data_IF_778386025944
#
_entry.id   IF_778386025944
#
_cell.length_a   1.000
_cell.length_b   1.000
_cell.length_c   1.000
_cell.angle_alpha   90.00
_cell.angle_beta   90.00
_cell.angle_gamma   90.00
#
_symmetry.space_group_name_H-M   'P 1'
#
loop_
_entity.id
_entity.type
_entity.pdbx_description
1 polymer ?
#
# COMPACT_ATOMS: atom_id res chain seq x y z
N UNK A 1 -0.10 20.25 34.59
CA UNK A 1 -0.61 21.72 33.31
C UNK A 1 -2.05 21.86 33.58
N UNK A 2 -2.55 22.44 33.93
CA UNK A 2 -4.27 23.53 33.89
C UNK A 2 -4.61 23.01 32.79
N UNK A 3 -4.59 22.95 31.65
CA UNK A 3 -5.14 22.04 30.03
C UNK A 3 -5.38 20.62 31.02
N UNK A 4 -4.57 19.89 31.33
CA UNK A 4 -4.59 18.34 31.41
C UNK A 4 -5.69 17.98 33.01
N UNK A 5 -5.69 19.07 34.03
CA UNK A 5 -7.07 18.86 34.83
C UNK A 5 -8.17 19.36 34.27
N UNK A 6 -8.41 20.47 33.66
CA UNK A 6 -9.80 21.11 32.45
C UNK A 6 -10.47 19.48 31.50
N UNK A 7 -9.52 19.10 31.07
CA UNK A 7 -9.76 17.96 30.02
C UNK A 7 -10.16 16.79 31.04
N UNK A 8 -9.93 16.59 32.48
CA UNK A 8 -9.78 15.34 33.32
C UNK A 8 -10.97 15.34 33.79
N UNK A 9 -12.03 16.92 34.16
CA UNK A 9 -13.09 17.10 34.85
C UNK A 9 -14.30 16.73 33.46
N UNK A 10 -14.07 16.50 32.44
CA UNK A 10 -14.76 16.31 30.72
C UNK A 10 -15.46 15.58 31.17
N UNK A 11 -16.85 14.92 30.76
CA UNK A 11 -17.19 13.34 30.60
C UNK A 11 -16.26 12.90 29.19
N UNK A 12 -16.37 11.36 29.34
CA UNK A 12 -15.21 10.76 28.66
C UNK A 12 -15.60 11.07 26.96
N UNK A 13 -16.30 10.93 26.69
CA UNK A 13 -16.76 11.33 24.94
C UNK A 13 -16.14 12.64 24.43
N UNK A 14 -16.27 13.01 25.68
CA UNK A 14 -16.08 15.06 24.81
C UNK A 14 -14.49 15.00 25.03
N UNK A 15 -13.73 14.48 25.81
CA UNK A 15 -12.16 14.76 26.11
C UNK A 15 -11.26 14.46 24.89
N UNK A 16 -11.71 14.31 23.93
CA UNK A 16 -11.17 13.58 22.92
C UNK A 16 -11.37 14.58 22.03
N UNK A 17 -12.65 15.37 21.91
CA UNK A 17 -12.77 16.77 21.00
C UNK A 17 -12.21 17.89 21.69
N UNK A 18 -12.77 18.20 22.95
CA UNK A 18 -11.55 18.74 23.83
C UNK A 18 -9.64 19.25 23.41
N UNK A 19 -9.66 17.71 23.79
CA UNK A 19 -8.02 17.79 23.65
C UNK A 19 -7.89 18.09 22.35
N UNK A 20 -8.81 17.83 20.98
CA UNK A 20 -8.26 18.30 19.59
C UNK A 20 -8.43 19.79 19.25
N UNK A 21 -9.62 20.65 20.59
CA UNK A 21 -9.69 21.80 19.96
C UNK A 21 -8.70 22.58 21.24
N UNK A 22 -8.50 21.88 21.87
CA UNK A 22 -7.17 23.02 22.95
C UNK A 22 -5.57 22.44 21.85
N UNK A 23 -5.18 21.68 20.98
CA UNK A 23 -4.50 21.60 20.11
C UNK A 23 -4.74 22.27 19.08
N UNK A 24 -5.87 22.44 18.44
CA UNK A 24 -6.17 23.68 17.27
C UNK A 24 -5.72 24.91 18.08
N UNK A 25 -6.33 25.28 18.84
CA UNK A 25 -6.34 26.73 19.53
C UNK A 25 -4.09 27.13 19.30
N UNK A 26 -3.77 25.73 19.97
CA UNK A 26 -2.11 26.32 19.97
C UNK A 26 -1.45 26.07 18.42
N UNK A 27 -1.90 25.83 17.44
CA UNK A 27 -1.67 25.69 16.24
C UNK A 27 -1.29 24.60 15.53
N UNK A 28 -1.73 23.65 15.86
CA UNK A 28 -0.83 22.30 15.10
C UNK A 28 -1.88 22.09 14.03
N UNK A 29 -1.62 22.10 12.85
CA UNK A 29 -1.92 22.21 11.64
C UNK A 29 -3.36 20.84 11.65
N UNK A 30 -2.47 19.75 12.28
CA UNK A 30 -2.95 18.26 12.22
C UNK A 30 -4.57 18.58 12.70
N UNK A 31 -4.88 19.56 13.72
CA UNK A 31 -5.62 19.54 14.94
C UNK A 31 -7.08 20.13 14.19
N UNK A 32 -6.57 21.33 13.28
CA UNK A 32 -7.32 22.52 12.85
C UNK A 32 -8.64 21.89 11.56
N UNK A 33 -8.75 20.50 10.85
CA UNK A 33 -9.37 19.32 10.58
C UNK A 33 -10.72 19.56 11.23
N UNK A 34 -11.78 19.57 10.05
CA UNK A 34 -12.78 19.40 10.42
C UNK A 34 -12.92 18.12 11.11
N UNK A 35 -14.28 17.54 11.93
CA UNK A 35 -14.36 16.45 12.66
C UNK A 35 -13.10 15.32 12.76
N UNK A 36 -11.98 15.87 13.04
CA UNK A 36 -10.95 14.77 13.18
C UNK A 36 -10.98 13.69 14.07
N UNK A 37 -11.80 14.33 15.54
CA UNK A 37 -12.32 13.40 16.50
C UNK A 37 -13.35 12.15 16.10
N UNK A 38 -14.03 11.76 15.00
CA UNK A 38 -13.96 11.03 14.34
C UNK A 38 -13.79 9.84 13.59
N UNK A 39 -12.40 10.30 13.02
CA UNK A 39 -11.05 9.82 12.65
C UNK A 39 -10.64 7.99 13.19
N UNK A 40 -10.80 6.83 12.71
CA UNK A 40 -11.08 5.92 13.24
C UNK A 40 -9.59 5.55 13.92
N UNK A 41 -8.38 5.87 13.11
CA UNK A 41 -7.47 5.65 14.09
C UNK A 41 -6.88 6.40 15.00
N UNK A 42 -7.61 7.85 15.36
CA UNK A 42 -7.48 8.48 16.46
C UNK A 42 -8.55 8.07 17.63
N UNK A 43 -9.54 7.54 16.91
CA UNK A 43 -10.24 7.10 18.09
C UNK A 43 -9.60 6.24 18.94
N UNK A 44 -9.02 4.88 18.25
CA UNK A 44 -8.24 3.91 18.35
C UNK A 44 -7.12 4.49 19.26
N UNK A 45 -6.62 4.84 18.55
CA UNK A 45 -5.30 5.36 19.74
C UNK A 45 -5.91 5.87 20.68
N UNK A 46 -6.80 6.42 21.01
CA UNK A 46 -6.90 7.46 22.28
C UNK A 46 -7.44 6.44 23.49
N UNK A 47 -8.42 4.96 23.00
CA UNK A 47 -9.08 3.48 23.64
C UNK A 47 -7.58 3.07 23.89
N UNK A 48 -6.88 2.78 23.23
CA UNK A 48 -5.21 2.38 23.53
C UNK A 48 -4.81 2.62 24.42
N UNK A 49 -4.53 3.94 24.79
CA UNK A 49 -3.93 4.51 26.07
C UNK A 49 -4.95 4.69 27.42
N UNK A 50 -6.07 4.39 27.17
CA UNK A 50 -7.32 4.47 28.02
C UNK A 50 -7.22 2.69 28.60
N UNK A 51 -6.38 2.02 27.71
CA UNK A 51 -6.23 0.64 28.12
C UNK A 51 -7.52 -0.28 27.81
N UNK A 52 -8.41 0.34 26.74
CA UNK A 52 -9.69 -0.62 26.34
C UNK A 52 -8.86 -1.35 24.73
N UNK A 53 -8.62 -2.43 25.55
CA UNK A 53 -8.34 -3.38 24.63
C UNK A 53 -9.70 -4.17 24.00
N UNK A 54 -9.96 -3.89 22.69
CA UNK A 54 -11.28 -4.69 22.26
C UNK A 54 -10.93 -5.93 21.71
N UNK A 55 -11.90 -6.42 22.34
CA UNK A 55 -11.60 -7.93 22.02
C UNK A 55 -12.75 -8.26 20.63
N UNK A 56 -11.94 -9.04 19.69
CA UNK A 56 -12.74 -9.31 18.23
C UNK A 56 -13.47 -9.71 18.62
N UNK A 57 -14.95 -9.64 18.43
CA UNK A 57 -16.21 -10.49 18.04
C UNK A 57 -15.96 -11.78 17.45
N UNK A 58 -16.37 -13.13 17.35
CA UNK A 58 -16.39 -14.02 15.95
C UNK A 58 -16.52 -13.53 14.59
N UNK A 59 -18.02 -12.71 15.07
CA UNK A 59 -18.45 -11.84 13.75
C UNK A 59 -17.47 -11.05 12.86
N UNK A 60 -16.91 -9.90 13.69
CA UNK A 60 -16.09 -9.27 13.56
C UNK A 60 -14.46 -9.68 12.75
N UNK A 61 -14.26 -10.90 13.66
CA UNK A 61 -13.19 -11.82 12.88
C UNK A 61 -13.71 -12.50 11.88
N UNK A 62 -14.69 -12.88 11.52
CA UNK A 62 -14.87 -13.04 9.94
C UNK A 62 -15.05 -12.65 8.89
N UNK A 63 -15.29 -11.06 9.93
CA UNK A 63 -15.13 -10.01 8.11
C UNK A 63 -14.47 -9.44 7.79
N UNK A 64 -13.41 -9.23 8.92
CA UNK A 64 -11.67 -9.17 8.50
C UNK A 64 -11.09 -10.44 7.82
N UNK A 65 -11.52 -11.27 7.99
CA UNK A 65 -10.96 -12.46 7.02
C UNK A 65 -11.18 -12.29 5.83
N UNK A 66 -12.66 -12.10 5.43
CA UNK A 66 -13.11 -11.95 4.34
C UNK A 66 -12.88 -10.74 3.90
N UNK A 67 -12.39 -9.78 4.32
CA UNK A 67 -12.00 -8.46 3.90
C UNK A 67 -10.41 -8.86 3.00
N UNK A 68 -9.78 -9.31 3.93
CA UNK A 68 -8.32 -9.74 3.84
C UNK A 68 -8.28 -10.48 2.96
N UNK A 69 -8.85 -11.87 3.04
CA UNK A 69 -9.06 -12.91 1.57
C UNK A 69 -9.38 -12.02 -0.03
N UNK A 70 -10.70 -11.36 0.07
CA UNK A 70 -11.18 -10.51 -0.88
C UNK A 70 -9.81 -9.41 -1.68
N UNK A 71 -9.14 -9.22 -0.60
CA UNK A 71 -7.72 -8.31 -1.47
C UNK A 71 -6.41 -8.77 -1.67
N UNK A 72 -6.47 -10.09 -1.07
CA UNK A 72 -5.28 -11.04 -1.52
C UNK A 72 -5.68 -11.60 -3.11
N UNK A 73 -6.88 -12.10 -2.93
CA UNK A 73 -7.50 -12.71 -4.08
C UNK A 73 -8.14 -11.82 -5.49
N UNK A 74 -7.95 -10.40 -5.33
CA UNK A 74 -8.15 -9.53 -6.44
C UNK A 74 -7.58 -9.94 -7.00
N UNK A 75 -7.90 -9.39 -8.62
CA UNK A 75 -7.67 -9.92 -9.91
C UNK A 75 -6.93 -8.63 -10.25
N UNK A 76 -5.25 -8.23 -9.94
CA UNK A 76 -4.26 -7.85 -9.88
C UNK A 76 -4.04 -7.90 -11.43
N UNK A 77 -4.03 -7.16 -12.45
CA UNK A 77 -3.42 -7.00 -13.64
C UNK A 77 -1.96 -7.98 -13.91
N UNK A 78 -2.45 -8.86 -14.24
CA UNK A 78 -1.24 -10.08 -15.05
C UNK A 78 -0.95 -9.14 -16.43
N UNK A 79 0.23 -9.03 -16.63
CA UNK A 79 0.34 -8.29 -18.11
C UNK A 79 1.00 -9.18 -18.74
N UNK A 80 0.00 -10.46 -19.06
CA UNK A 80 0.43 -11.56 -19.63
C UNK A 80 0.49 -11.57 -21.73
N UNK A 81 0.57 -10.33 -22.09
CA UNK A 81 1.18 -9.72 -23.32
C UNK A 81 1.64 -9.16 -23.40
N UNK A 82 3.15 -9.48 -24.34
CA UNK A 82 4.14 -8.61 -25.11
C UNK A 82 3.22 -8.16 -26.00
N UNK A 83 3.45 -6.51 -26.15
CA UNK A 83 2.77 -6.09 -27.33
C UNK A 83 3.94 -5.92 -28.11
N UNK A 84 3.63 -7.22 -29.09
CA UNK A 84 4.89 -7.01 -29.64
C UNK A 84 4.25 -6.62 -30.99
N UNK A 85 5.07 -5.22 -31.45
CA UNK A 85 4.33 -4.62 -32.43
C UNK A 85 4.62 -5.42 -33.93
N UNK A 86 3.80 -6.29 -34.78
CA UNK A 86 4.08 -6.52 -36.58
C UNK A 86 4.52 -5.74 -36.86
N UNK A 87 6.15 -5.54 -37.16
CA UNK A 87 6.99 -4.98 -38.20
C UNK A 87 6.38 -5.47 -39.66
N UNK A 88 5.63 -4.94 -40.37
CA UNK A 88 5.95 -5.24 -41.78
C UNK A 88 7.22 -5.33 -42.58
N UNK A 89 6.87 -6.44 -43.08
CA UNK A 89 7.87 -7.32 -43.57
C UNK A 89 8.63 -5.86 -45.18
N UNK A 90 8.11 -5.12 -45.68
CA UNK A 90 8.33 -4.44 -45.98
C UNK A 90 9.66 -3.63 -45.59
N UNK A 91 9.53 -3.03 -44.36
CA UNK A 91 10.80 -2.39 -44.08
C UNK A 91 11.83 -3.14 -43.57
N UNK A 92 11.84 -4.75 -43.56
CA UNK A 92 12.81 -5.34 -42.86
C UNK A 92 14.02 -5.44 -44.11
N UNK A 93 14.64 -4.28 -44.47
CA UNK A 93 16.06 -4.42 -45.54
C UNK A 93 17.00 -4.25 -44.77
N UNK A 94 18.16 -4.66 -45.05
CA UNK A 94 19.60 -4.81 -44.45
C UNK A 94 20.10 -3.10 -44.09
N UNK A 95 19.87 -2.60 -44.77
CA UNK A 95 20.00 -1.27 -44.96
C UNK A 95 19.56 -0.63 -43.27
N UNK A 96 18.38 -1.27 -42.66
CA UNK A 96 17.23 -0.27 -41.97
C UNK A 96 17.55 -1.44 -40.25
N UNK A 97 18.84 -2.32 -40.73
CA UNK A 97 18.71 -3.33 -38.95
C UNK A 97 19.01 -2.34 -37.92
N UNK A 98 20.19 -1.78 -38.03
CA UNK A 98 20.20 -1.07 -36.82
C UNK A 98 19.05 -0.12 -36.49
N UNK A 99 17.99 0.63 -37.01
CA UNK A 99 17.10 1.13 -36.91
C UNK A 99 15.90 0.25 -36.56
N UNK A 100 15.95 -1.09 -36.80
CA UNK A 100 15.16 -2.13 -36.11
C UNK A 100 15.96 -2.23 -35.29
N UNK A 101 16.48 -2.67 -35.06
CA UNK A 101 17.31 -2.67 -33.73
C UNK A 101 16.72 -2.23 -32.53
N UNK A 102 17.64 -0.90 -32.99
CA UNK A 102 16.96 0.48 -31.92
C UNK A 102 15.53 0.38 -31.51
N UNK A 103 14.78 0.36 -32.12
CA UNK A 103 13.43 0.63 -31.93
C UNK A 103 12.57 -0.91 -31.40
N UNK A 104 13.41 -2.02 -31.52
CA UNK A 104 12.71 -2.85 -30.69
C UNK A 104 13.37 -3.18 -29.16
N UNK A 105 14.61 -2.97 -28.93
CA UNK A 105 15.05 -2.66 -28.14
C UNK A 105 14.13 -1.32 -27.22
N UNK A 106 13.89 -0.23 -27.65
CA UNK A 106 12.70 0.82 -27.56
C UNK A 106 11.48 0.15 -26.89
N UNK A 107 11.30 -0.79 -27.54
CA UNK A 107 9.55 -1.04 -27.08
C UNK A 107 9.55 -2.48 -26.14
N UNK A 108 10.72 -2.90 -26.19
CA UNK A 108 10.74 -3.82 -24.97
C UNK A 108 11.38 -3.35 -23.21
N UNK A 109 11.72 -2.37 -23.72
CA UNK A 109 12.20 -1.34 -22.69
C UNK A 109 10.92 -0.97 -21.78
N UNK A 110 10.20 -0.17 -22.76
CA UNK A 110 8.86 0.59 -22.55
C UNK A 110 8.12 -0.35 -21.77
N UNK A 111 7.92 -1.87 -22.42
CA UNK A 111 7.18 -2.97 -21.79
C UNK A 111 7.81 -3.60 -20.24
N UNK A 112 8.95 -3.57 -20.51
CA UNK A 112 9.71 -3.99 -19.35
C UNK A 112 9.43 -2.73 -18.18
N UNK A 113 9.19 -1.74 -18.48
CA UNK A 113 8.80 -0.51 -17.03
C UNK A 113 7.61 -0.87 -16.72
N UNK A 114 6.56 -1.02 -18.06
CA UNK A 114 5.26 -1.44 -17.29
C UNK A 114 4.52 -2.32 -16.55
N UNK A 115 5.10 -3.19 -17.12
CA UNK A 115 5.45 -4.79 -16.25
C UNK A 115 5.68 -4.40 -14.79
N UNK A 116 6.94 -3.48 -14.05
CA UNK A 116 7.55 -3.34 -13.49
C UNK A 116 6.45 -2.65 -12.32
N UNK A 117 6.15 -1.64 -13.15
CA UNK A 117 5.12 -0.87 -12.45
C UNK A 117 4.20 -1.04 -11.90
N UNK A 118 3.02 -2.20 -12.89
CA UNK A 118 2.03 -2.77 -12.42
C UNK A 118 2.06 -4.03 -11.30
N UNK A 119 4.24 -4.30 -11.51
CA UNK A 119 4.19 -5.31 -9.99
C UNK A 119 4.68 -4.43 -8.45
N UNK A 120 4.79 -3.04 -9.03
CA UNK A 120 5.11 -2.36 -7.86
C UNK A 120 3.84 -1.85 -7.27
N UNK A 121 2.73 -1.38 -8.56
CA UNK A 121 1.45 -1.23 -7.53
C UNK A 121 0.69 -1.67 -7.07
N UNK A 122 0.85 -3.18 -7.62
CA UNK A 122 0.20 -4.36 -6.63
C UNK A 122 0.76 -4.70 -5.63
N UNK A 123 1.90 -4.70 -5.23
CA UNK A 123 2.69 -4.77 -3.65
C UNK A 123 2.51 -3.36 -3.12
N UNK A 124 2.20 -2.55 -3.31
CA UNK A 124 1.84 -1.39 -2.33
C UNK A 124 0.43 -1.37 -2.10
N UNK A 125 -0.68 -1.68 -3.16
CA UNK A 125 -1.89 -1.98 -2.72
C UNK A 125 -2.06 -3.07 -1.90
N UNK A 126 -1.43 -4.04 -1.55
CA UNK A 126 -1.19 -5.16 -0.38
C UNK A 126 -0.59 -4.84 0.52
N UNK A 127 -0.02 -3.61 0.32
CA UNK A 127 0.81 -3.70 1.79
C UNK A 127 -0.15 -2.75 2.82
N UNK A 128 -1.11 -2.08 2.79
CA UNK A 128 -1.91 -1.96 3.68
C UNK A 128 -2.81 -2.99 3.90
N UNK A 129 -3.05 -3.24 3.75
CA UNK A 129 -3.82 -5.18 4.48
C UNK A 129 -3.29 -5.92 5.73
N UNK A 130 -1.29 -5.55 5.86
CA UNK A 130 -0.77 -5.58 6.62
C UNK A 130 -1.02 -5.02 7.91
N UNK A 131 -1.68 -3.73 8.24
CA UNK A 131 -1.92 -2.92 9.18
C UNK A 131 -2.90 -3.50 9.54
N UNK A 132 -3.40 -4.11 10.59
CA UNK A 132 -4.59 -4.89 11.25
C UNK A 132 -4.24 -4.13 12.82
N UNK A 133 -5.12 -3.82 13.77
CA UNK A 133 -4.35 -3.05 14.77
C UNK A 133 -4.80 -4.15 15.92
N UNK A 134 -5.90 -5.00 15.11
CA UNK A 134 -6.32 -6.36 16.16
C UNK A 134 -5.26 -7.90 16.20
N UNK A 135 -4.68 -7.57 14.99
CA UNK A 135 -3.56 -8.58 15.25
C UNK A 135 -1.93 -7.96 15.17
N UNK A 136 -1.29 -8.03 16.74
CA UNK A 136 -1.06 -7.44 17.35
C UNK A 136 0.30 -8.46 17.15
N UNK A 137 0.41 -9.58 16.20
CA UNK A 137 1.66 -10.66 16.78
C UNK A 137 2.78 -10.40 16.43
N UNK A 138 3.89 -10.91 17.40
CA UNK A 138 5.58 -10.42 16.66
C UNK A 138 5.69 -10.95 15.19
N UNK A 139 5.03 -12.00 14.53
CA UNK A 139 5.03 -12.51 13.59
C UNK A 139 4.53 -11.50 12.66
N UNK A 140 3.10 -11.45 12.83
CA UNK A 140 2.96 -9.88 11.95
C UNK A 140 4.08 -8.75 11.31
N UNK A 141 4.08 -8.40 12.95
CA UNK A 141 5.01 -7.28 12.76
C UNK A 141 6.69 -7.48 11.99
N UNK A 142 6.77 -8.62 11.69
CA UNK A 142 8.23 -8.90 11.37
C UNK A 142 8.08 -9.57 9.71
N UNK A 143 6.77 -9.84 9.42
CA UNK A 143 6.72 -9.85 8.42
C UNK A 143 5.94 -8.75 7.64
N UNK A 144 5.77 -7.82 7.51
CA UNK A 144 5.74 -6.86 7.18
C UNK A 144 7.03 -5.88 6.82
N UNK A 145 7.71 -5.73 8.26
CA UNK A 145 9.40 -5.87 7.62
C UNK A 145 10.04 -6.51 6.71
N UNK A 146 9.59 -7.49 6.45
CA UNK A 146 10.41 -8.52 5.43
C UNK A 146 9.35 -8.29 3.88
N UNK A 147 8.02 -7.74 4.16
CA UNK A 147 7.19 -7.72 2.60
C UNK A 147 8.04 -6.85 2.02
N UNK A 148 8.68 -6.23 1.82
CA UNK A 148 9.11 -5.84 0.13
C UNK A 148 10.45 -6.59 -0.12
N UNK A 149 11.11 -7.23 0.74
CA UNK A 149 12.30 -8.32 0.76
C UNK A 149 11.55 -9.40 -0.66
N UNK A 150 9.95 -9.91 -0.39
CA UNK A 150 9.76 -10.88 -1.16
C UNK A 150 9.13 -9.88 -2.52
N UNK A 151 8.53 -8.95 -2.23
CA UNK A 151 7.12 -7.91 -3.17
C UNK A 151 8.03 -6.95 -3.48
N UNK A 152 8.38 -6.47 -4.88
CA UNK A 152 8.69 -5.30 -5.65
C UNK A 152 8.32 -3.76 -4.66
N UNK A 153 9.50 -3.20 -3.86
CA UNK A 153 8.55 -1.68 -3.68
C UNK A 153 8.88 -1.10 -4.53
N UNK A 154 10.09 -1.08 -5.51
CA UNK A 154 10.42 -0.23 -6.58
C UNK A 154 10.92 -0.76 -7.29
N UNK A 155 10.36 0.09 -8.88
CA UNK A 155 10.85 -0.47 -10.37
C UNK A 155 12.29 -1.65 -10.35
N UNK A 156 13.17 -0.96 -9.68
CA UNK A 156 14.29 -2.00 -9.68
C UNK A 156 14.44 -3.51 -9.02
N UNK A 157 13.42 -3.28 -8.21
CA UNK A 157 13.52 -4.65 -7.88
C UNK A 157 12.96 -5.94 -7.98
N UNK A 158 12.31 -5.25 -9.09
CA UNK A 158 11.14 -6.10 -9.94
C UNK A 158 12.33 -6.73 -10.91
N UNK A 159 12.22 -7.94 -11.16
CA UNK A 159 12.64 -8.60 -11.80
C UNK A 159 12.04 -8.95 -13.11
N UNK A 160 12.21 -8.94 -14.42
CA UNK A 160 11.23 -9.09 -14.94
C UNK A 160 12.19 -10.71 -16.29
N UNK A 161 11.08 -11.95 -16.20
CA UNK A 161 12.04 -13.06 -16.65
C UNK A 161 12.37 -12.52 -18.03
N UNK A 162 13.13 -12.90 -18.68
CA UNK A 162 13.53 -12.86 -19.96
C UNK A 162 13.76 -14.15 -20.67
N UNK A 163 12.58 -14.58 -21.20
CA UNK A 163 12.47 -16.33 -21.94
C UNK A 163 13.44 -16.46 -23.24
N UNK A 164 14.33 -15.26 -24.08
CA UNK A 164 14.86 -15.35 -24.80
C UNK A 164 16.49 -15.65 -24.25
N UNK A 165 16.64 -14.90 -23.15
CA UNK A 165 17.95 -15.15 -22.29
C UNK A 165 18.73 -16.20 -21.79
N UNK A 166 17.80 -17.61 -22.02
CA UNK A 166 18.02 -18.59 -21.32
C UNK A 166 18.69 -19.35 -22.32
N UNK A 167 20.02 -19.17 -22.82
CA UNK A 167 21.02 -20.41 -23.33
C UNK A 167 21.08 -21.44 -22.01
N UNK A 168 20.32 -22.95 -23.32
CA UNK A 168 20.57 -23.80 -22.89
C UNK A 168 22.15 -24.13 -22.74
#
# INVERSE_FOLDING_TARGET
>A
TLARRMLAALPEEERLKAAIKYLADKGDPLAILPDIHKVPWIVRWYEKRRGIKLKLTPKDNKNLMNQSTVQWFAQYESVDKVPLKTIEKSNLTWRNIEWVRNRSAQVLDKYHYALKAVLVTNARNYFPTMFCEYYGNPYMRRFRDIFFTYLPGRPNDAYTFRPWSRAI
#
